data_IF_422518070453
#
_entry.id   IF_422518070453
#
_cell.length_a   1.000
_cell.length_b   1.000
_cell.length_c   1.000
_cell.angle_alpha   90.00
_cell.angle_beta   90.00
_cell.angle_gamma   90.00
#
_symmetry.space_group_name_H-M   'P 1'
#
loop_
_entity.id
_entity.type
_entity.pdbx_description
1 polymer ?
#
# COMPACT_ATOMS: atom_id res chain seq x y z
N UNK A 1 -1.03 -15.32 -19.66
CA UNK A 1 -0.66 -14.51 -18.25
C UNK A 1 -0.62 -14.61 -17.16
N UNK A 2 0.34 -14.40 -16.66
CA UNK A 2 -0.42 -14.77 -14.55
C UNK A 2 0.27 -13.69 -13.80
N UNK A 3 -0.65 -13.62 -12.76
CA UNK A 3 -1.09 -12.57 -11.92
C UNK A 3 -0.92 -12.92 -10.34
N UNK A 4 0.11 -12.53 -9.54
CA UNK A 4 0.05 -13.02 -8.39
C UNK A 4 -0.64 -11.52 -7.39
N UNK A 5 -1.89 -13.10 -6.89
CA UNK A 5 -2.55 -11.93 -5.43
C UNK A 5 -1.79 -12.82 -4.35
N UNK A 6 -1.89 -11.41 -3.42
CA UNK A 6 -1.26 -11.60 -2.13
C UNK A 6 -2.37 -11.12 -0.78
N UNK A 7 -2.16 -11.29 0.18
CA UNK A 7 -3.17 -10.96 1.05
C UNK A 7 -2.17 -11.00 2.67
N UNK A 8 -2.09 -9.76 2.90
CA UNK A 8 -1.29 -9.26 3.69
C UNK A 8 -1.88 -9.20 4.91
N UNK A 9 -1.55 -9.60 6.30
CA UNK A 9 -2.35 -9.54 7.63
C UNK A 9 -0.81 -8.82 8.64
N UNK A 10 -0.86 -7.48 8.14
CA UNK A 10 0.50 -6.70 9.17
C UNK A 10 0.22 -7.29 10.62
N UNK A 11 1.40 -7.28 11.46
CA UNK A 11 2.04 -7.32 12.88
C UNK A 11 1.59 -5.61 13.43
N UNK A 12 0.87 -5.86 15.05
CA UNK A 12 0.07 -4.44 15.30
C UNK A 12 1.28 -3.71 15.75
N UNK A 13 2.38 -4.27 16.00
CA UNK A 13 3.80 -3.14 16.23
C UNK A 13 4.22 -3.10 15.52
N UNK A 14 5.22 -2.17 15.33
CA UNK A 14 6.51 -1.29 14.12
C UNK A 14 7.52 -2.43 13.31
N UNK A 15 7.14 -3.73 13.01
CA UNK A 15 7.51 -4.74 12.56
C UNK A 15 8.29 -4.54 10.66
N UNK A 16 8.70 -3.77 10.71
CA UNK A 16 9.28 -3.50 9.07
C UNK A 16 9.99 -4.73 8.39
N UNK A 17 10.59 -5.53 8.93
CA UNK A 17 11.27 -6.74 8.26
C UNK A 17 10.15 -7.78 7.76
N UNK A 18 8.97 -7.69 8.58
CA UNK A 18 7.89 -8.45 7.79
C UNK A 18 7.74 -8.46 6.75
N UNK A 19 7.76 -6.93 6.20
CA UNK A 19 7.37 -6.55 4.62
C UNK A 19 8.85 -7.28 3.77
N UNK A 20 9.61 -6.94 4.23
CA UNK A 20 10.87 -7.12 3.56
C UNK A 20 10.41 -8.63 3.31
N UNK A 21 10.01 -9.68 3.89
CA UNK A 21 9.93 -11.11 3.89
C UNK A 21 9.06 -11.36 3.20
N UNK A 22 7.98 -10.54 3.57
CA UNK A 22 7.00 -11.13 2.48
C UNK A 22 6.71 -10.74 0.84
N UNK A 23 8.25 -9.23 0.81
CA UNK A 23 8.71 -8.97 -0.61
C UNK A 23 9.21 -10.00 -1.38
N UNK A 24 9.89 -10.58 -0.78
CA UNK A 24 11.05 -11.88 -1.03
C UNK A 24 9.98 -12.85 -1.90
N UNK A 25 9.31 -13.08 -0.83
CA UNK A 25 8.18 -14.39 -1.48
C UNK A 25 7.23 -14.18 -2.43
N UNK A 26 7.03 -12.84 -2.19
CA UNK A 26 6.41 -12.09 -3.36
C UNK A 26 7.23 -11.82 -5.05
N UNK A 27 8.04 -11.66 -4.71
CA UNK A 27 9.09 -11.58 -6.08
C UNK A 27 9.15 -13.14 -6.42
N UNK A 28 9.63 -13.98 -5.52
CA UNK A 28 9.99 -15.53 -5.55
C UNK A 28 8.73 -15.73 -6.93
N UNK A 29 7.92 -15.17 -7.05
CA UNK A 29 6.39 -15.98 -7.61
C UNK A 29 6.77 -15.43 -9.16
N UNK A 30 7.39 -14.78 -9.69
CA UNK A 30 8.23 -14.46 -10.82
C UNK A 30 7.33 -13.57 -12.04
N UNK A 31 6.66 -13.25 -11.45
CA UNK A 31 4.82 -12.82 -12.12
C UNK A 31 5.37 -11.08 -12.56
N UNK A 32 5.30 -10.65 -13.37
CA UNK A 32 5.14 -9.37 -13.63
C UNK A 32 3.98 -8.33 -13.21
N UNK A 33 3.15 -9.33 -12.88
CA UNK A 33 1.66 -8.45 -12.44
C UNK A 33 1.13 -9.07 -11.43
N UNK A 34 1.42 -8.23 -10.44
CA UNK A 34 1.13 -8.70 -8.72
C UNK A 34 -0.30 -7.56 -8.27
N UNK A 35 -1.24 -8.34 -7.36
CA UNK A 35 -1.92 -7.51 -6.49
C UNK A 35 -1.60 -7.88 -4.96
N UNK A 36 -1.50 -7.21 -3.84
CA UNK A 36 -1.34 -7.20 -2.63
C UNK A 36 -2.52 -6.11 -1.68
N UNK A 37 -3.28 -7.12 -1.37
CA UNK A 37 -4.17 -6.21 -0.51
C UNK A 37 -3.83 -7.15 0.77
N UNK A 38 -5.11 -6.40 1.77
CA UNK A 38 -5.44 -6.94 3.16
C UNK A 38 -5.05 -6.12 4.56
N UNK A 39 -4.88 -6.49 5.22
CA UNK A 39 -5.09 -5.41 6.87
C UNK A 39 -3.42 -4.92 6.89
N UNK A 40 -3.07 -3.94 6.57
CA UNK A 40 -1.30 -3.40 6.77
C UNK A 40 -1.24 -2.45 7.94
N UNK A 41 -2.63 -2.75 9.09
CA UNK A 41 -2.36 -1.39 10.15
C UNK A 41 -1.66 -0.16 9.78
N UNK A 42 -1.47 0.01 8.48
CA UNK A 42 -0.55 1.32 8.76
C UNK A 42 -1.65 2.54 7.51
N UNK A 43 -0.84 3.49 7.58
CA UNK A 43 -2.04 5.03 6.87
C UNK A 43 -1.01 4.94 5.45
N UNK A 44 -1.04 4.64 4.58
CA UNK A 44 0.27 5.28 3.47
C UNK A 44 -0.13 7.00 3.35
N UNK A 45 -1.66 7.52 3.10
CA UNK A 45 -1.27 8.82 2.92
C UNK A 45 -2.36 9.24 4.11
N UNK A 46 -1.62 9.59 5.46
CA UNK A 46 -2.58 10.58 6.26
C UNK A 46 -3.58 11.17 6.02
N UNK A 47 -3.87 12.18 5.59
CA UNK A 47 -4.66 12.98 5.44
C UNK A 47 -5.65 12.02 4.34
N UNK A 48 -5.63 11.28 3.63
CA UNK A 48 -6.91 10.78 2.99
C UNK A 48 -7.05 9.37 3.48
N UNK A 49 -6.58 8.64 4.13
CA UNK A 49 -6.88 7.36 4.87
C UNK A 49 -7.01 7.99 6.39
N UNK A 50 -7.40 8.79 6.79
CA UNK A 50 -8.01 9.25 8.21
C UNK A 50 -8.36 10.30 7.76
N UNK A 51 -9.45 11.07 9.05
CA UNK A 51 -9.83 11.90 8.82
C UNK A 51 -9.64 12.89 10.04
N UNK A 52 -8.97 12.77 11.03
CA UNK A 52 -8.57 13.06 12.31
C UNK A 52 -7.09 12.42 12.90
N UNK A 53 -6.79 11.58 12.42
CA UNK A 53 -5.38 11.28 12.68
C UNK A 53 -4.17 11.98 12.68
N UNK A 54 -3.70 12.58 13.41
CA UNK A 54 -2.70 13.38 13.20
C UNK A 54 -1.16 12.48 13.32
N UNK A 55 -1.42 11.15 14.36
CA UNK A 55 0.12 10.26 14.45
C UNK A 55 0.09 9.16 13.43
N UNK A 56 1.34 9.47 12.73
CA UNK A 56 1.56 8.03 12.06
C UNK A 56 1.70 6.79 13.02
N UNK A 57 0.93 6.02 12.89
CA UNK A 57 1.61 4.83 13.44
C UNK A 57 2.44 3.81 12.26
N UNK A 58 3.29 2.96 13.36
CA UNK A 58 4.53 2.40 12.62
C UNK A 58 4.94 2.90 11.17
N UNK A 59 5.74 4.09 11.85
CA UNK A 59 6.44 4.39 10.82
C UNK A 59 7.69 3.78 10.06
N UNK A 60 8.23 2.57 10.30
CA UNK A 60 9.17 2.51 9.67
C UNK A 60 8.43 0.88 9.04
N UNK A 61 7.54 0.17 9.33
CA UNK A 61 6.81 -0.45 8.75
C UNK A 61 6.16 0.00 7.46
N UNK A 62 5.46 1.45 7.80
CA UNK A 62 5.33 2.46 6.68
C UNK A 62 6.27 2.84 5.54
N UNK A 63 7.44 3.04 6.12
CA UNK A 63 8.81 2.86 5.32
C UNK A 63 8.98 2.05 4.03
N UNK A 64 8.55 1.16 4.76
CA UNK A 64 8.99 -0.48 4.05
C UNK A 64 8.02 -0.57 3.27
N UNK A 65 6.40 -0.47 3.39
CA UNK A 65 5.69 -0.72 2.23
C UNK A 65 6.10 -0.14 0.89
N UNK A 66 6.12 1.68 1.16
CA UNK A 66 6.37 2.61 -0.28
C UNK A 66 7.50 2.47 -0.67
N UNK A 67 8.74 1.59 0.30
CA UNK A 67 9.70 1.04 -0.78
C UNK A 67 9.39 -0.14 -1.11
N UNK A 68 8.54 -0.80 -0.65
CA UNK A 68 8.48 -2.11 -1.48
C UNK A 68 7.48 -1.33 -2.45
N UNK A 69 7.06 -0.57 -2.52
CA UNK A 69 5.84 -0.09 -3.77
C UNK A 69 6.45 0.65 -4.54
N UNK A 70 7.63 1.38 -4.68
CA UNK A 70 8.68 1.80 -5.56
C UNK A 70 9.45 0.38 -6.01
N UNK A 71 9.56 -0.63 -5.36
CA UNK A 71 10.74 -1.69 -5.81
C UNK A 71 10.14 -2.06 -7.45
N UNK A 72 8.50 -2.64 -6.37
CA UNK A 72 7.69 -3.68 -7.14
C UNK A 72 6.76 -2.49 -8.40
N UNK A 73 6.97 -1.59 -8.71
CA UNK A 73 6.22 -0.18 -9.29
C UNK A 73 4.51 -0.57 -8.89
N UNK A 74 4.33 -0.76 -7.75
CA UNK A 74 2.81 -0.67 -7.28
C UNK A 74 2.43 0.85 -7.48
N UNK A 75 0.69 0.91 -7.57
CA UNK A 75 0.26 1.62 -7.58
C UNK A 75 -0.99 1.44 -6.38
N UNK A 76 -0.67 2.65 -5.38
CA UNK A 76 -1.81 2.91 -4.34
C UNK A 76 -3.39 3.13 -5.16
N UNK A 77 -3.94 2.23 -4.86
CA UNK A 77 -5.54 2.30 -5.89
C UNK A 77 -6.18 3.00 -5.28
N UNK A 78 -6.12 2.89 -3.94
CA UNK A 78 -7.41 4.01 -3.05
C UNK A 78 -7.34 5.16 -3.56
N UNK A 79 -5.97 5.76 -3.32
CA UNK A 79 -5.45 7.31 -3.74
C UNK A 79 -5.51 7.41 -4.99
N UNK A 80 -5.31 6.57 -6.12
CA UNK A 80 -5.98 6.86 -7.23
C UNK A 80 -7.35 7.00 -7.70
N UNK A 81 -8.29 6.24 -6.93
CA UNK A 81 -9.27 5.93 -7.39
C UNK A 81 -10.06 7.82 -6.57
N UNK A 82 -9.58 8.02 -5.36
CA UNK A 82 -10.02 9.35 -4.65
C UNK A 82 -9.60 10.26 -5.49
N UNK A 83 -8.34 10.15 -6.27
CA UNK A 83 -7.65 11.41 -6.74
C UNK A 83 -8.42 11.90 -8.00
N UNK A 84 -8.96 10.52 -9.19
CA UNK A 84 -10.14 10.87 -10.04
C UNK A 84 -11.47 11.20 -9.66
N UNK A 85 -12.31 10.84 -8.52
CA UNK A 85 -13.18 11.25 -7.99
C UNK A 85 -13.10 12.59 -7.80
N UNK A 86 -12.66 13.24 -7.18
CA UNK A 86 -11.86 14.97 -6.78
C UNK A 86 -11.76 15.60 -8.13
N UNK A 87 -10.75 15.00 -8.97
CA UNK A 87 -11.05 15.48 -10.46
C UNK A 87 -12.05 15.44 -11.34
N UNK A 88 -12.58 14.68 -11.46
CA UNK A 88 -14.46 14.51 -11.79
C UNK A 88 -15.52 15.16 -11.18
N UNK A 89 -15.27 15.80 -10.08
CA UNK A 89 -15.95 16.92 -9.20
C UNK A 89 -15.47 18.33 -9.50
N UNK A 90 -14.70 18.59 -10.22
CA UNK A 90 -13.89 19.19 -10.91
C UNK A 90 -14.04 19.70 -12.06
N UNK A 91 -15.14 19.20 -12.51
CA UNK A 91 -15.24 19.31 -14.09
C UNK A 91 -16.98 19.75 -14.55
N UNK A 92 -17.63 20.12 -13.50
CA UNK A 92 -19.10 20.34 -13.20
C UNK A 92 -18.88 22.04 -12.87
N UNK A 93 -18.30 23.14 -13.98
CA UNK A 93 -18.83 24.19 -13.95
C UNK A 93 -17.99 25.09 -15.39
#
# INVERSE_FOLDING_TARGET
RSITLSNIYDPNADEPQFYAVAMDKIKNFGNSHCIIVGDFNIYLQQSLDTSDYQHINNPNARKQVIDMMGDLDLLYMFGEIMTRKHKETFKAY
#
